data_IF_226892254157
#
_entry.id   IF_226892254157
#
_cell.length_a   1.000
_cell.length_b   1.000
_cell.length_c   1.000
_cell.angle_alpha   90.00
_cell.angle_beta   90.00
_cell.angle_gamma   90.00
#
_symmetry.space_group_name_H-M   'P 1'
#
loop_
_entity.id
_entity.type
_entity.pdbx_description
1 polymer ?
#
# COMPACT_ATOMS: atom_id res chain seq x y z
N UNK A 1 -23.71 -4.96 15.47
CA UNK A 1 -23.90 -4.15 14.12
C UNK A 1 -21.93 -5.17 13.91
N UNK A 2 -22.00 -5.74 13.01
CA UNK A 2 -20.90 -6.22 12.49
C UNK A 2 -20.05 -5.16 11.64
N UNK A 3 -18.91 -4.61 12.60
CA UNK A 3 -17.69 -3.79 11.91
C UNK A 3 -17.70 -4.02 10.22
N UNK A 4 -17.60 -3.34 9.50
CA UNK A 4 -17.46 -3.49 7.97
C UNK A 4 -16.01 -2.98 7.84
N UNK A 5 -15.04 -4.00 7.24
CA UNK A 5 -13.68 -3.66 7.49
C UNK A 5 -13.10 -4.06 6.15
N UNK A 6 -12.24 -3.00 5.90
CA UNK A 6 -11.47 -2.90 4.23
C UNK A 6 -9.85 -3.76 4.47
N UNK A 7 -9.54 -4.82 3.89
CA UNK A 7 -8.11 -4.82 3.48
C UNK A 7 -7.67 -3.87 2.54
N UNK A 8 -6.14 -3.52 2.79
CA UNK A 8 -5.73 -2.18 2.19
C UNK A 8 -4.04 -2.77 2.37
N UNK A 9 -3.54 -2.42 1.20
CA UNK A 9 -2.08 -2.07 1.20
C UNK A 9 -1.97 -0.74 2.10
N UNK A 10 -0.34 -0.36 2.35
CA UNK A 10 0.01 1.05 2.87
C UNK A 10 1.00 1.63 2.03
N UNK A 11 1.86 1.25 1.12
CA UNK A 11 2.58 2.09 0.35
C UNK A 11 1.96 1.72 -1.05
N UNK A 12 2.07 3.53 -1.33
CA UNK A 12 1.53 3.89 -2.99
C UNK A 12 -0.22 3.65 -2.53
N UNK A 13 -0.52 3.37 -1.39
CA UNK A 13 -2.28 3.15 -1.36
C UNK A 13 -2.89 4.21 -0.25
N UNK A 14 -1.85 4.14 0.89
CA UNK A 14 -2.18 4.88 2.07
C UNK A 14 -1.00 6.07 2.41
N UNK A 15 0.06 5.68 2.15
CA UNK A 15 1.46 6.16 2.48
C UNK A 15 2.11 6.70 0.97
N UNK A 16 2.47 8.00 0.74
CA UNK A 16 3.93 8.26 -0.58
C UNK A 16 4.95 7.34 -0.22
N UNK A 17 5.31 5.98 -0.11
CA UNK A 17 6.45 5.79 0.21
C UNK A 17 7.57 5.57 -1.50
N UNK A 18 7.25 5.92 -2.24
CA UNK A 18 8.13 6.18 -4.04
C UNK A 18 8.62 7.35 -3.78
N UNK A 19 7.74 8.84 -3.53
CA UNK A 19 8.48 10.01 -3.56
C UNK A 19 9.35 9.92 -2.30
N UNK A 20 8.88 9.86 -0.66
CA UNK A 20 10.01 8.98 0.33
C UNK A 20 11.27 8.58 0.19
N UNK A 21 10.85 7.55 -0.72
CA UNK A 21 11.88 6.48 -1.17
C UNK A 21 13.16 7.34 -2.41
N UNK A 22 12.56 8.27 -2.86
CA UNK A 22 13.06 9.16 -3.74
C UNK A 22 13.85 10.03 -3.51
N UNK A 23 13.53 10.54 -2.51
CA UNK A 23 14.26 12.03 -1.93
C UNK A 23 15.25 10.99 -1.10
N UNK A 24 15.08 10.39 -0.40
CA UNK A 24 16.17 9.61 0.52
C UNK A 24 17.44 8.81 -0.31
N UNK A 25 17.28 8.20 -1.60
CA UNK A 25 17.74 8.01 -2.63
C UNK A 25 18.65 9.30 -2.82
N UNK A 26 18.20 10.25 -3.30
CA UNK A 26 18.82 11.39 -3.72
C UNK A 26 19.69 11.56 -2.88
N UNK A 27 19.60 11.57 -1.37
CA UNK A 27 20.17 12.10 -0.27
C UNK A 27 21.55 10.92 -0.45
N UNK A 28 21.39 10.15 -1.34
CA UNK A 28 22.72 9.16 -1.38
C UNK A 28 23.41 9.39 -2.62
N UNK A 29 23.35 10.33 -3.05
CA UNK A 29 23.73 10.59 -4.24
C UNK A 29 23.48 10.11 -5.72
N UNK A 30 22.01 9.13 -5.44
CA UNK A 30 21.66 8.46 -6.23
C UNK A 30 20.61 9.45 -7.31
N UNK A 31 20.50 9.29 -8.51
CA UNK A 31 19.66 9.56 -9.47
C UNK A 31 18.68 9.18 -10.79
N UNK A 32 17.37 9.55 -10.26
CA UNK A 32 16.25 8.65 -11.35
C UNK A 32 16.78 8.83 -12.81
N UNK A 33 16.61 7.94 -13.38
CA UNK A 33 17.16 7.66 -14.87
C UNK A 33 16.42 7.52 -15.85
N UNK A 34 15.02 6.84 -15.55
CA UNK A 34 13.81 6.22 -16.21
C UNK A 34 12.63 6.24 -15.42
N UNK A 35 11.43 7.43 -15.46
CA UNK A 35 10.27 7.80 -14.41
C UNK A 35 8.96 6.52 -15.00
N UNK A 36 8.40 6.71 -14.32
CA UNK A 36 6.81 5.59 -13.81
C UNK A 36 6.78 4.25 -14.45
N UNK A 37 8.36 3.64 -13.88
CA UNK A 37 8.88 2.65 -13.66
C UNK A 37 8.96 1.64 -12.33
N UNK A 38 8.23 1.02 -12.03
CA UNK A 38 8.13 0.26 -10.70
C UNK A 38 9.49 -0.50 -9.94
N UNK A 39 10.07 -0.56 -10.97
CA UNK A 39 11.51 -1.82 -10.82
C UNK A 39 12.26 -0.83 -10.40
N UNK A 40 12.84 -0.42 -9.14
CA UNK A 40 13.75 0.62 -8.44
C UNK A 40 15.17 0.23 -9.30
N UNK A 41 15.62 -0.83 -9.79
CA UNK A 41 16.93 -1.25 -10.61
C UNK A 41 17.19 -0.43 -11.95
N UNK A 42 15.89 -0.39 -12.37
CA UNK A 42 15.72 -0.12 -13.64
C UNK A 42 15.43 1.70 -13.61
N UNK A 43 14.72 2.23 -12.87
CA UNK A 43 14.44 3.40 -12.30
C UNK A 43 15.81 4.19 -12.27
N UNK A 44 16.61 3.75 -11.58
CA UNK A 44 17.69 4.29 -10.92
C UNK A 44 19.31 3.78 -11.76
N UNK A 45 18.99 2.95 -12.91
CA UNK A 45 19.96 1.85 -13.12
C UNK A 45 21.09 1.81 -12.60
N UNK A 46 20.68 0.84 -11.85
CA UNK A 46 21.93 0.02 -10.91
C UNK A 46 21.45 -1.47 -11.25
N UNK A 47 22.22 -1.97 -10.31
CA UNK A 47 22.25 -3.61 -10.25
C UNK A 47 20.87 -3.96 -9.31
N UNK A 48 20.31 -4.59 -10.11
CA UNK A 48 19.30 -5.44 -9.25
C UNK A 48 19.42 -5.50 -7.51
N UNK A 49 21.00 -6.48 -7.14
CA UNK A 49 20.79 -6.70 -6.10
C UNK A 49 21.13 -5.25 -4.94
N UNK A 50 21.66 -4.78 -5.49
CA UNK A 50 21.73 -3.47 -4.87
C UNK A 50 20.37 -2.45 -4.87
N UNK A 51 19.64 -2.52 -5.79
CA UNK A 51 18.26 -2.04 -5.77
C UNK A 51 17.42 -2.69 -4.47
N UNK A 52 17.65 -4.00 -4.54
CA UNK A 52 16.66 -4.58 -3.32
C UNK A 52 17.31 -4.58 -1.86
N UNK A 53 18.53 -4.44 -1.44
CA UNK A 53 19.78 -3.92 -0.62
C UNK A 53 18.72 -2.14 -0.47
N UNK A 54 18.65 -1.89 -0.91
CA UNK A 54 18.33 -0.15 -0.87
C UNK A 54 17.17 0.12 -0.36
N UNK A 55 16.07 -0.58 -0.89
CA UNK A 55 14.66 -0.79 -0.46
C UNK A 55 14.96 -1.47 0.89
N UNK A 56 15.34 -2.73 0.93
CA UNK A 56 15.52 -2.62 2.44
C UNK A 56 15.92 -2.08 3.51
N UNK A 57 17.20 -1.34 3.04
CA UNK A 57 17.70 -0.14 3.84
C UNK A 57 17.04 0.48 4.26
N UNK A 58 15.89 1.21 3.33
CA UNK A 58 15.15 2.42 3.51
C UNK A 58 14.07 2.15 4.71
N UNK A 59 13.33 0.58 3.78
CA UNK A 59 12.39 0.09 4.94
C UNK A 59 12.46 -0.14 6.07
N UNK A 60 14.38 -0.47 6.81
CA UNK A 60 14.74 -0.53 7.70
C UNK A 60 15.12 1.10 8.74
N UNK A 61 14.69 1.85 7.44
CA UNK A 61 15.55 3.42 8.37
C UNK A 61 14.24 4.25 9.47
N UNK A 62 14.60 5.03 9.79
CA UNK A 62 13.64 6.49 10.37
C UNK A 62 12.76 6.62 9.57
N UNK A 63 13.22 6.66 8.50
CA UNK A 63 11.90 7.23 7.73
C UNK A 63 10.69 6.57 7.43
N UNK A 64 10.27 5.72 7.80
CA UNK A 64 9.10 4.75 7.99
C UNK A 64 8.12 5.56 9.06
N UNK A 65 8.85 5.81 10.45
CA UNK A 65 8.28 6.45 10.81
C UNK A 65 7.19 8.28 10.37
N UNK A 66 7.79 8.59 9.27
CA UNK A 66 7.60 10.00 9.01
C UNK A 66 6.97 9.81 7.59
N UNK A 67 6.52 8.93 7.05
CA UNK A 67 5.98 9.01 5.49
C UNK A 67 4.96 9.91 5.46
N UNK A 68 4.69 10.66 4.70
CA UNK A 68 3.49 11.53 4.16
C UNK A 68 1.79 10.53 3.59
N UNK A 69 1.34 11.10 4.08
CA UNK A 69 -0.19 10.14 3.46
C UNK A 69 -0.15 10.16 1.80
N UNK A 70 -0.58 9.44 1.14
CA UNK A 70 -0.91 9.15 -0.45
C UNK A 70 -2.20 10.11 -0.62
N UNK A 71 -1.60 11.21 -1.40
CA UNK A 71 -2.11 11.95 -2.11
C UNK A 71 -3.43 12.40 -0.99
N UNK A 72 -4.71 12.33 -1.71
CA UNK A 72 -6.28 12.60 -0.63
C UNK A 72 -6.64 11.31 0.34
N UNK A 73 -5.86 10.80 0.63
CA UNK A 73 -6.11 9.35 1.10
C UNK A 73 -6.72 9.44 2.66
N UNK A 74 -5.54 10.29 3.16
CA UNK A 74 -6.05 10.76 4.89
C UNK A 74 -7.76 11.32 4.91
N UNK A 75 -8.50 12.27 3.20
CA UNK A 75 -9.38 12.54 3.45
C UNK A 75 -10.56 11.14 3.43
N UNK A 76 -9.98 10.57 2.18
CA UNK A 76 -11.33 9.20 2.36
C UNK A 76 -10.96 8.53 3.15
N UNK A 77 -10.08 8.11 3.83
CA UNK A 77 -10.05 7.24 4.96
C UNK A 77 -10.85 7.60 6.29
N UNK A 78 -10.58 8.72 6.51
CA UNK A 78 -11.62 9.67 7.57
C UNK A 78 -12.81 9.38 7.24
N UNK A 79 -13.46 9.65 5.80
CA UNK A 79 -14.67 9.61 5.56
C UNK A 79 -15.83 8.15 5.96
N UNK A 80 -14.63 7.30 5.32
CA UNK A 80 -14.86 6.01 5.66
C UNK A 80 -15.04 5.21 7.40
N UNK A 81 -14.23 5.69 7.98
CA UNK A 81 -14.59 5.65 9.45
C UNK A 81 -15.65 6.20 9.72
N UNK A 82 -15.81 7.83 9.37
CA UNK A 82 -17.44 8.53 9.69
C UNK A 82 -18.51 7.34 9.32
N UNK A 83 -18.80 6.40 8.34
CA UNK A 83 -19.38 5.33 7.73
C UNK A 83 -19.21 3.80 8.44
N UNK A 84 -18.46 4.13 10.22
CA UNK A 84 -18.59 2.71 10.64
C UNK A 84 -17.27 1.79 9.85
N UNK A 85 -16.63 2.00 8.96
CA UNK A 85 -15.73 0.94 8.41
C UNK A 85 -14.24 1.28 9.27
N UNK A 86 -13.71 -0.11 9.53
CA UNK A 86 -12.14 0.24 10.00
C UNK A 86 -11.24 -1.09 8.65
N UNK A 87 -9.96 -0.59 9.07
CA UNK A 87 -9.30 -1.51 8.34
C UNK A 87 -8.23 -2.13 8.78
N UNK A 88 -7.73 -3.13 8.16
CA UNK A 88 -6.51 -4.01 8.02
C UNK A 88 -5.37 -3.74 7.20
N UNK A 89 -4.63 -3.29 7.49
CA UNK A 89 -3.56 -3.08 6.55
C UNK A 89 -2.84 -4.61 6.14
N UNK A 90 -2.25 -4.96 5.30
CA UNK A 90 -1.44 -6.24 4.38
C UNK A 90 0.04 -5.31 3.83
N UNK A 91 0.90 -5.42 4.34
CA UNK A 91 2.08 -4.46 3.53
C UNK A 91 3.87 -5.35 3.76
N UNK A 92 3.92 -5.26 2.71
CA UNK A 92 5.54 -6.02 2.39
C UNK A 92 6.56 -4.65 2.69
N UNK A 93 6.47 -5.05 3.81
CA UNK A 93 7.67 -3.80 4.59
C UNK A 93 9.11 -4.18 5.01
N UNK A 94 9.27 -5.29 5.74
CA UNK A 94 10.18 -5.68 6.51
C UNK A 94 9.80 -6.60 7.58
N UNK A 95 10.50 -7.61 8.08
CA UNK A 95 10.14 -8.63 9.23
C UNK A 95 10.95 -7.92 10.54
N UNK A 96 11.53 -6.46 10.16
CA UNK A 96 12.45 -6.15 11.83
C UNK A 96 11.51 -5.35 12.42
N UNK A 97 11.30 -5.89 13.71
CA UNK A 97 10.26 -5.12 14.90
C UNK A 97 10.25 -3.89 14.75
N UNK A 98 11.55 -3.23 14.74
CA UNK A 98 11.50 -1.52 14.66
C UNK A 98 11.06 -0.82 13.73
N UNK A 99 11.26 -1.43 12.21
CA UNK A 99 10.82 -0.61 11.25
C UNK A 99 9.12 -0.92 11.60
N UNK A 100 8.11 -2.30 11.69
CA UNK A 100 7.00 -2.10 11.85
C UNK A 100 6.11 -1.79 13.09
N UNK A 101 7.43 -1.33 14.00
CA UNK A 101 6.73 -0.32 15.39
C UNK A 101 6.58 1.13 14.41
N UNK A 102 8.00 1.60 13.38
CA UNK A 102 7.85 2.83 12.95
C UNK A 102 6.19 2.97 12.09
N UNK A 103 6.23 2.30 11.39
CA UNK A 103 5.52 1.84 10.20
C UNK A 103 3.39 1.95 11.18
N UNK A 104 3.75 1.26 12.16
CA UNK A 104 2.51 1.30 12.67
C UNK A 104 2.59 2.84 13.71
N UNK A 105 3.16 3.03 13.90
CA UNK A 105 3.46 4.79 14.86
C UNK A 105 2.97 6.03 13.80
N UNK A 106 3.66 5.72 12.38
CA UNK A 106 3.03 6.55 11.24
C UNK A 106 1.76 6.82 10.67
N UNK A 107 0.97 5.31 10.72
CA UNK A 107 -0.30 5.48 9.96
C UNK A 107 -0.97 5.91 10.96
N UNK A 108 -1.12 5.09 12.67
CA UNK A 108 -1.82 5.67 13.67
C UNK A 108 -1.67 7.39 13.84
N UNK A 109 -0.35 8.32 13.85
CA UNK A 109 0.18 9.94 13.85
C UNK A 109 -0.52 10.01 12.48
N UNK A 110 -1.24 9.78 11.66
CA UNK A 110 -1.64 10.40 10.22
C UNK A 110 -2.88 10.06 9.52
N UNK A 111 -3.40 8.90 10.48
CA UNK A 111 -5.16 8.53 10.49
C UNK A 111 -5.84 8.50 11.66
N UNK A 112 -5.45 8.53 12.48
CA UNK A 112 -5.98 8.11 14.17
C UNK A 112 -5.34 6.75 14.35
N UNK A 113 -5.89 6.87 15.93
CA UNK A 113 -5.22 5.56 16.71
C UNK A 113 -6.40 4.10 16.31
N UNK A 114 -7.25 4.29 15.94
CA UNK A 114 -8.36 3.10 16.11
C UNK A 114 -8.96 2.84 15.27
N UNK A 115 -8.09 4.11 13.72
CA UNK A 115 -8.46 3.68 12.50
C UNK A 115 -7.89 1.57 11.91
N UNK A 116 -6.98 1.14 12.27
CA UNK A 116 -6.42 0.29 11.75
C UNK A 116 -6.76 -0.59 13.09
N UNK A 117 -7.49 -1.92 12.47
CA UNK A 117 -7.63 -3.12 13.73
C UNK A 117 -6.38 -3.92 13.70
N UNK A 118 -5.50 -3.52 12.48
CA UNK A 118 -4.63 -4.74 12.48
C UNK A 118 -3.27 -4.37 11.39
N UNK A 119 -2.34 -4.37 11.41
CA UNK A 119 -1.13 -4.24 10.53
C UNK A 119 -0.08 -5.02 10.40
N UNK A 120 -0.56 -5.85 9.40
CA UNK A 120 0.27 -7.07 9.59
C UNK A 120 1.39 -6.62 8.27
N UNK A 121 2.64 -7.00 8.38
CA UNK A 121 3.69 -6.58 8.02
C UNK A 121 4.45 -8.44 7.29
N UNK A 122 4.87 -8.45 6.13
CA UNK A 122 5.27 -8.89 5.76
C UNK A 122 6.99 -8.93 5.23
N UNK A 123 7.57 -10.04 5.10
CA UNK A 123 9.00 -9.55 4.69
C UNK A 123 9.42 -8.20 3.05
N UNK A 124 10.42 -7.53 3.49
CA UNK A 124 10.77 -6.92 2.27
C UNK A 124 10.45 -7.47 0.79
N UNK A 125 9.43 -6.79 -0.01
CA UNK A 125 9.16 -7.58 -1.24
C UNK A 125 8.88 -8.81 -1.35
N UNK A 126 8.25 -9.38 -0.20
CA UNK A 126 7.37 -10.56 -0.33
C UNK A 126 6.03 -10.65 -0.58
N UNK A 127 5.47 -11.92 -1.36
CA UNK A 127 4.18 -12.02 -1.99
C UNK A 127 2.81 -11.91 -0.64
N UNK A 128 1.45 -11.45 -1.17
CA UNK A 128 0.69 -11.42 0.09
C UNK A 128 0.10 -12.31 -0.13
N UNK A 129 -0.07 -13.65 -0.78
CA UNK A 129 -1.03 -14.84 -1.19
C UNK A 129 -1.21 -15.74 0.24
N UNK A 130 -0.21 -15.80 1.67
CA UNK A 130 -0.38 -16.49 2.54
C UNK A 130 -0.92 -15.62 3.65
N UNK A 131 -1.09 -14.22 3.27
CA UNK A 131 -1.49 -13.01 3.95
C UNK A 131 -3.36 -13.15 3.79
N UNK A 132 -3.60 -12.95 2.64
CA UNK A 132 -4.67 -12.72 1.84
C UNK A 132 -5.77 -14.13 1.93
N UNK A 133 -4.93 -15.38 2.12
CA UNK A 133 -5.78 -16.30 2.25
C UNK A 133 -6.57 -16.55 3.65
N UNK A 134 -5.96 -16.01 4.36
CA UNK A 134 -6.91 -15.71 6.00
C UNK A 134 -8.67 -15.12 5.80
N UNK A 135 -8.05 -14.24 4.64
CA UNK A 135 -9.68 -13.03 4.17
C UNK A 135 -10.06 -14.17 2.92
N UNK A 136 -10.00 -15.56 2.71
CA UNK A 136 -10.36 -15.74 1.37
C UNK A 136 -11.92 -16.25 1.66
N UNK A 137 -12.71 -15.82 0.67
CA UNK A 137 -14.55 -15.58 0.67
C UNK A 137 -14.90 -14.90 1.29
N UNK A 138 -14.75 -14.25 2.44
CA UNK A 138 -14.74 -13.16 2.94
C UNK A 138 -15.84 -12.09 2.06
N UNK A 139 -15.32 -12.08 0.47
CA UNK A 139 -16.10 -10.57 -0.32
C UNK A 139 -16.07 -9.27 0.44
N UNK A 140 -14.78 -9.21 0.99
CA UNK A 140 -14.24 -7.90 1.73
C UNK A 140 -13.61 -7.02 1.00
N UNK A 141 -13.47 -5.62 0.62
CA UNK A 141 -12.98 -5.09 -0.05
C UNK A 141 -11.36 -5.02 0.30
N UNK A 142 -10.62 -4.63 -1.15
CA UNK A 142 -9.08 -5.07 -0.85
C UNK A 142 -8.63 -3.95 -1.74
N UNK A 143 -7.89 -2.66 -1.45
CA UNK A 143 -7.49 -1.53 -2.04
C UNK A 143 -5.98 -2.18 -2.57
N UNK A 144 -5.47 -1.97 -3.38
CA UNK A 144 -4.26 -2.22 -3.85
C UNK A 144 -3.71 -1.09 -4.82
N UNK A 145 -2.46 -1.03 -4.97
CA UNK A 145 -1.86 -0.65 -6.51
C UNK A 145 -0.85 -1.06 -7.34
N UNK A 146 -0.11 -2.77 -6.79
CA UNK A 146 -0.02 -3.58 -7.32
C UNK A 146 -0.75 -4.44 -8.00
N UNK A 147 -0.88 -4.95 -9.46
CA UNK A 147 -2.19 -5.51 -10.30
C UNK A 147 -1.63 -6.82 -9.57
N UNK A 148 -0.76 -7.30 -9.73
CA UNK A 148 -0.54 -8.55 -9.22
C UNK A 148 -1.32 -9.31 -7.81
N UNK A 149 -0.88 -8.29 -6.81
CA UNK A 149 -1.73 -8.74 -5.33
C UNK A 149 -3.05 -8.71 -5.87
N UNK A 150 -3.56 -7.39 -6.66
CA UNK A 150 -4.97 -7.23 -6.70
C UNK A 150 -5.88 -8.45 -7.64
N UNK A 151 -5.16 -9.19 -8.38
CA UNK A 151 -5.45 -10.34 -8.88
C UNK A 151 -5.68 -11.22 -7.83
N UNK A 152 -4.34 -11.68 -7.20
CA UNK A 152 -4.65 -12.75 -5.95
C UNK A 152 -5.82 -12.02 -5.16
N UNK A 153 -5.98 -10.98 -4.74
CA UNK A 153 -7.52 -10.66 -3.83
C UNK A 153 -8.46 -11.42 -4.52
N UNK A 154 -8.41 -10.83 -6.17
CA UNK A 154 -9.49 -11.76 -6.46
C UNK A 154 -9.81 -13.01 -6.53
N UNK A 155 -8.52 -13.89 -6.85
CA UNK A 155 -8.70 -15.60 -6.80
C UNK A 155 -8.98 -16.17 -5.71
N UNK A 156 -8.99 -14.83 -4.28
CA UNK A 156 -9.28 -15.56 -3.06
C UNK A 156 -10.77 -15.10 -2.63
N UNK A 157 -11.44 -14.71 -3.67
CA UNK A 157 -12.83 -14.10 -3.36
C UNK A 157 -13.24 -12.81 -2.51
N UNK A 158 -12.01 -12.00 -2.70
CA UNK A 158 -11.88 -10.55 -2.20
C UNK A 158 -12.88 -9.77 -3.52
N UNK A 159 -13.12 -8.17 -3.11
CA UNK A 159 -13.28 -7.16 -3.89
C UNK A 159 -12.48 -6.06 -4.38
N UNK A 160 -11.35 -6.64 -4.87
CA UNK A 160 -9.77 -5.80 -5.15
C UNK A 160 -10.37 -3.83 -5.94
N UNK A 161 -9.91 -3.11 -5.05
CA UNK A 161 -10.04 -1.48 -6.23
C UNK A 161 -8.06 -1.64 -6.23
N UNK A 162 -8.05 -1.24 -7.42
CA UNK A 162 -6.93 -1.08 -7.70
C UNK A 162 -6.56 0.56 -7.62
N UNK A 163 -5.93 1.39 -7.13
CA UNK A 163 -5.46 2.52 -7.10
C UNK A 163 -4.65 3.38 -8.39
N UNK A 164 -4.85 4.13 -9.11
CA UNK A 164 -4.22 3.94 -10.30
C UNK A 164 -2.84 4.86 -10.78
N UNK A 165 -1.76 4.12 -10.68
CA UNK A 165 -0.62 4.64 -10.47
C UNK A 165 0.17 5.12 -12.26
N UNK A 166 1.20 5.81 -12.91
CA UNK A 166 1.54 5.60 -14.01
C UNK A 166 2.18 4.44 -14.54
N UNK A 167 2.58 3.17 -13.39
CA UNK A 167 3.44 1.59 -14.09
C UNK A 167 2.25 0.73 -13.96
N UNK A 168 0.52 1.09 -13.45
CA UNK A 168 -0.10 -0.08 -13.72
C UNK A 168 -1.68 0.63 -14.51
N UNK A 169 -1.32 1.91 -15.30
CA UNK A 169 -2.56 2.53 -15.65
C UNK A 169 -3.28 1.91 -17.41
N UNK A 170 -2.64 0.79 -17.14
CA UNK A 170 -2.46 0.18 -18.40
C UNK A 170 -3.19 -1.55 -18.17
N UNK A 171 -3.31 -1.92 -17.57
CA UNK A 171 -3.55 -2.61 -16.15
C UNK A 171 -5.25 -2.96 -16.48
N UNK A 172 -5.84 -4.00 -17.50
CA UNK A 172 -7.30 -4.56 -16.93
C UNK A 172 -7.22 -5.62 -16.55
N UNK A 173 -8.16 -5.98 -15.89
CA UNK A 173 -8.81 -7.86 -15.41
C UNK A 173 -10.38 -7.78 -14.86
N UNK A 174 -10.96 -8.23 -15.38
CA UNK A 174 -12.32 -8.58 -15.31
C UNK A 174 -12.71 -8.74 -13.51
N UNK A 175 -13.30 -8.19 -12.81
CA UNK A 175 -13.77 -8.27 -11.64
C UNK A 175 -13.14 -7.13 -10.87
N UNK A 176 -11.96 -6.61 -11.44
CA UNK A 176 -10.76 -5.22 -10.36
C UNK A 176 -11.84 -4.44 -10.57
N UNK A 177 -11.98 -3.13 -9.18
CA UNK A 177 -12.56 -1.95 -9.43
C UNK A 177 -11.35 -0.85 -10.08
N UNK A 178 -11.25 0.01 -10.69
CA UNK A 178 -10.28 0.96 -10.53
C UNK A 178 -10.72 1.89 -10.51
N UNK A 179 -9.65 2.87 -9.26
CA UNK A 179 -9.83 3.87 -8.86
C UNK A 179 -8.88 5.48 -8.96
N UNK A 180 -8.78 6.19 -9.38
CA UNK A 180 -7.76 7.57 -9.55
C UNK A 180 -7.80 8.15 -8.51
N UNK A 181 -8.06 8.20 -7.46
CA UNK A 181 -8.12 8.44 -5.85
C UNK A 181 -8.59 8.22 -5.13
N UNK A 182 -9.17 8.71 -3.48
CA UNK A 182 -9.80 8.18 -2.54
C UNK A 182 -11.26 8.60 -2.76
N UNK A 183 -11.62 9.55 -3.32
CA UNK A 183 -12.99 9.89 -3.53
C UNK A 183 -13.60 8.91 -4.54
N UNK A 184 -12.96 8.60 -5.36
CA UNK A 184 -13.20 7.01 -6.13
C UNK A 184 -13.55 6.13 -5.48
N UNK A 185 -12.29 5.45 -5.05
CA UNK A 185 -12.37 4.74 -3.42
C UNK A 185 -13.77 4.74 -3.00
N UNK A 186 -14.37 6.07 -2.28
CA UNK A 186 -15.34 5.86 -1.78
C UNK A 186 -16.01 6.01 -2.29
N UNK A 187 -16.67 6.15 -3.36
CA UNK A 187 -17.85 6.08 -4.36
C UNK A 187 -18.08 4.53 -4.72
N UNK A 188 -16.97 4.02 -4.83
CA UNK A 188 -16.81 2.19 -5.09
C UNK A 188 -17.65 1.67 -4.15
N UNK A 189 -16.89 1.82 -2.78
CA UNK A 189 -17.32 0.91 -1.65
C UNK A 189 -18.96 1.39 -1.27
N UNK A 190 -19.34 2.83 -1.06
CA UNK A 190 -20.84 3.24 -0.96
C UNK A 190 -21.28 2.71 -2.24
N UNK A 191 -21.47 2.82 -3.08
CA UNK A 191 -22.35 2.75 -4.12
C UNK A 191 -22.91 1.66 -4.34
N UNK A 192 -22.38 0.51 -3.44
CA UNK A 192 -22.89 -0.57 -3.50
C UNK A 192 -23.99 -0.47 -2.20
#
# INVERSE_FOLDING_TARGET
MTKKVILTDCDGVLLAWEDAFHQWMKSKGFTIKEKAIYDISKSFGIPKTLGKKLVKEFNESAWMGFLPAFKDARSGVAKLVEHDWQFIVITSLSLDPKAQMLRVSNLKNIFGKNVFIDVICLDTGADKDEALEKFKDTGMWYIEDKPINAETGLKYGLKPILIEHEHNKEHEEDGIEYAFDWEEILTIIEGE
#
